data_IF_451790619324
#
_entry.id   IF_451790619324
#
_cell.length_a   1.000
_cell.length_b   1.000
_cell.length_c   1.000
_cell.angle_alpha   90.00
_cell.angle_beta   90.00
_cell.angle_gamma   90.00
#
_symmetry.space_group_name_H-M   'P 1'
#
loop_
_entity.id
_entity.type
_entity.pdbx_description
1 polymer ?
#
# COMPACT_ATOMS: atom_id res chain seq x y z
N UNK A 1 26.30 0.38 -23.69
CA UNK A 1 25.90 0.43 -22.59
C UNK A 1 25.11 -0.67 -22.53
N UNK A 2 24.80 -1.75 -21.98
CA UNK A 2 23.62 -2.28 -22.63
C UNK A 2 22.13 -2.00 -21.56
N UNK A 3 21.30 -1.64 -21.67
CA UNK A 3 19.88 -1.49 -21.01
C UNK A 3 20.04 -2.72 -20.09
N UNK A 4 20.29 -3.02 -18.94
CA UNK A 4 19.91 -4.28 -18.48
C UNK A 4 18.29 -4.43 -18.09
N UNK A 5 17.74 -5.76 -18.35
CA UNK A 5 16.21 -5.16 -17.96
C UNK A 5 16.28 -5.29 -16.60
N UNK A 6 16.94 -5.12 -15.56
CA UNK A 6 17.08 -5.41 -13.88
C UNK A 6 16.81 -3.47 -14.12
N UNK A 7 17.82 -2.77 -14.75
CA UNK A 7 18.04 -0.93 -15.07
C UNK A 7 16.00 -0.66 -15.24
N UNK A 8 15.51 -1.18 -16.38
CA UNK A 8 13.87 -1.25 -16.73
C UNK A 8 13.72 -1.12 -15.28
N UNK A 9 13.46 -2.46 -14.71
CA UNK A 9 12.33 -2.91 -13.41
C UNK A 9 12.41 -1.67 -12.62
N UNK A 10 13.88 -1.57 -12.22
CA UNK A 10 14.16 0.05 -11.08
C UNK A 10 13.59 1.09 -11.56
N UNK A 11 13.60 1.79 -12.82
CA UNK A 11 13.01 2.54 -13.08
C UNK A 11 11.27 2.71 -13.26
N UNK A 12 10.60 1.54 -13.64
CA UNK A 12 9.29 1.14 -13.45
C UNK A 12 8.98 1.12 -11.78
N UNK A 13 9.79 0.37 -10.86
CA UNK A 13 9.61 0.53 -9.85
C UNK A 13 9.69 1.83 -8.90
N UNK A 14 10.45 2.57 -9.37
CA UNK A 14 11.08 3.79 -8.68
C UNK A 14 9.49 5.26 -9.27
N UNK A 15 9.20 5.02 -10.39
CA UNK A 15 8.08 5.59 -10.75
C UNK A 15 6.68 4.75 -10.14
N UNK A 16 6.56 3.57 -9.74
CA UNK A 16 5.13 3.22 -9.29
C UNK A 16 5.46 3.46 -7.32
N UNK A 17 6.11 3.08 -6.56
CA UNK A 17 6.55 3.59 -5.64
C UNK A 17 6.39 5.21 -5.06
N UNK A 18 6.76 6.01 -6.33
CA UNK A 18 6.26 7.08 -5.89
C UNK A 18 4.68 7.22 -6.27
N UNK A 19 4.20 6.93 -6.81
CA UNK A 19 2.74 7.15 -6.99
C UNK A 19 2.18 6.32 -5.82
N UNK A 20 2.84 4.84 -4.99
CA UNK A 20 2.25 4.78 -3.93
C UNK A 20 2.48 5.42 -2.61
N UNK A 21 3.34 5.54 -2.75
CA UNK A 21 3.72 6.86 -1.60
C UNK A 21 2.44 8.29 -1.65
N UNK A 22 2.24 8.70 -2.71
CA UNK A 22 1.01 9.23 -2.93
C UNK A 22 -0.23 8.92 -2.20
N UNK A 23 -0.05 7.92 -2.44
CA UNK A 23 -1.50 7.17 -2.20
C UNK A 23 -1.57 6.85 -1.02
N UNK A 24 -0.66 6.16 -0.03
CA UNK A 24 -0.20 6.50 1.40
C UNK A 24 -0.73 7.44 2.12
N UNK A 25 0.14 8.50 1.34
CA UNK A 25 -0.53 9.94 2.22
C UNK A 25 -2.20 10.31 1.92
N UNK A 26 -2.64 10.01 1.22
CA UNK A 26 -3.73 10.02 0.55
C UNK A 26 -4.95 9.60 1.39
N UNK A 27 -4.61 8.17 1.74
CA UNK A 27 -5.15 7.42 2.82
C UNK A 27 -4.86 7.56 4.42
N UNK A 28 -3.61 8.34 4.72
CA UNK A 28 -3.61 8.85 6.06
C UNK A 28 -4.65 10.35 6.26
N UNK A 29 -3.86 11.14 5.34
CA UNK A 29 -5.07 12.04 5.70
C UNK A 29 -6.44 12.11 5.66
N UNK A 30 -7.17 10.58 4.83
CA UNK A 30 -8.57 10.50 4.83
C UNK A 30 -8.88 9.86 5.68
N UNK A 31 -8.00 9.46 6.59
CA UNK A 31 -8.06 8.68 8.32
C UNK A 31 -7.91 10.18 9.38
N UNK A 32 -7.04 10.64 8.99
CA UNK A 32 -7.38 11.79 9.80
C UNK A 32 -8.35 13.20 9.62
N UNK A 33 -9.00 12.81 8.35
CA UNK A 33 -10.37 14.19 8.38
C UNK A 33 -11.41 13.70 9.12
N UNK A 34 -11.13 11.53 9.00
CA UNK A 34 -12.21 10.67 9.73
C UNK A 34 -12.43 10.80 11.36
N UNK A 35 -10.88 10.75 11.92
CA UNK A 35 -10.51 11.42 13.59
C UNK A 35 -10.85 12.63 14.02
N UNK A 36 -11.40 13.86 13.29
CA UNK A 36 -11.74 14.79 13.03
C UNK A 36 -12.97 15.30 13.05
N UNK A 37 -13.76 14.43 12.49
CA UNK A 37 -15.27 14.25 12.20
C UNK A 37 -15.68 15.37 11.10
N UNK A 38 -14.76 15.57 10.14
CA UNK A 38 -14.72 16.77 9.04
C UNK A 38 -15.81 15.81 8.14
N UNK A 39 -15.83 14.12 7.89
CA UNK A 39 -16.51 14.11 6.99
C UNK A 39 -17.31 12.68 7.33
N UNK A 40 -18.59 12.20 6.52
CA UNK A 40 -19.05 11.26 6.85
C UNK A 40 -18.13 10.27 6.42
N UNK A 41 -18.27 9.04 7.17
CA UNK A 41 -17.57 7.63 7.47
C UNK A 41 -17.80 6.73 6.10
N UNK A 42 -19.33 6.72 5.90
CA UNK A 42 -19.89 6.13 4.78
C UNK A 42 -19.15 6.31 3.38
N UNK A 43 -19.26 7.93 3.04
CA UNK A 43 -18.24 8.35 2.04
C UNK A 43 -17.04 8.17 1.85
N UNK A 44 -16.44 8.43 2.84
CA UNK A 44 -14.47 8.16 3.06
C UNK A 44 -14.57 6.72 2.95
N UNK A 45 -15.11 5.60 3.52
CA UNK A 45 -15.25 3.82 3.02
C UNK A 45 -15.31 3.87 1.67
N UNK A 46 -16.34 4.37 0.80
CA UNK A 46 -16.73 4.36 -0.49
C UNK A 46 -15.93 4.36 -1.35
N UNK A 47 -14.89 5.57 -1.14
CA UNK A 47 -13.87 6.20 -1.72
C UNK A 47 -12.19 5.85 -1.41
N UNK A 48 -11.92 5.25 -0.31
CA UNK A 48 -10.75 4.67 0.11
C UNK A 48 -10.67 3.48 -0.66
N UNK A 49 -12.11 2.64 -0.71
CA UNK A 49 -11.95 0.65 -0.95
C UNK A 49 -11.59 0.28 -2.42
N UNK A 50 -12.38 1.34 -3.68
CA UNK A 50 -11.36 0.88 -4.44
C UNK A 50 -10.22 1.23 -4.49
N UNK A 51 -9.48 2.26 -4.09
CA UNK A 51 -8.30 2.88 -4.00
C UNK A 51 -6.95 1.74 -2.96
N UNK A 52 -7.77 1.02 -2.73
CA UNK A 52 -6.99 -0.22 -1.69
C UNK A 52 -6.39 -1.22 -3.37
N UNK A 53 -7.24 -1.53 -3.74
CA UNK A 53 -7.37 -2.46 -4.90
C UNK A 53 -5.92 -2.43 -6.07
N UNK A 54 -6.24 -1.09 -6.73
CA UNK A 54 -5.00 -0.52 -7.06
C UNK A 54 -3.63 -0.41 -6.34
N UNK A 55 -3.23 -0.12 -5.07
CA UNK A 55 -2.00 -0.09 -4.30
C UNK A 55 -1.78 -1.82 -4.12
N UNK A 56 -2.43 -2.63 -3.53
CA UNK A 56 -2.04 -3.85 -3.89
C UNK A 56 -1.23 -4.19 -5.42
N UNK A 57 -2.53 -4.33 -6.18
CA UNK A 57 -1.83 -4.59 -7.99
C UNK A 57 -0.43 -3.91 -8.17
N UNK A 58 -0.71 -3.11 -8.21
CA UNK A 58 0.67 -2.28 -8.22
C UNK A 58 1.65 -2.53 -7.57
N UNK A 59 1.79 -2.39 -6.35
CA UNK A 59 2.43 -3.46 -5.37
C UNK A 59 3.01 -4.54 -5.74
N UNK A 60 1.87 -5.58 -6.38
CA UNK A 60 2.91 -7.00 -6.54
C UNK A 60 3.08 -6.98 -7.85
N UNK A 61 2.97 -6.19 -8.60
CA UNK A 61 3.52 -6.29 -10.25
C UNK A 61 4.48 -5.48 -10.45
N UNK A 62 4.81 -4.68 -9.72
CA UNK A 62 6.52 -4.45 -9.56
C UNK A 62 7.42 -5.50 -9.07
N UNK A 63 6.83 -6.11 -7.82
CA UNK A 63 7.60 -7.25 -7.46
C UNK A 63 7.81 -8.45 -8.50
N UNK A 64 6.65 -8.82 -8.82
CA UNK A 64 6.87 -10.30 -9.75
C UNK A 64 7.78 -9.52 -10.81
N UNK A 65 8.04 -8.47 -11.70
CA UNK A 65 8.68 -7.87 -12.53
C UNK A 65 9.99 -8.25 -11.51
N UNK A 66 10.57 -7.48 -10.26
CA UNK A 66 11.62 -7.75 -9.48
C UNK A 66 11.92 -9.21 -9.89
N UNK A 67 11.08 -10.32 -9.85
CA UNK A 67 11.12 -11.82 -9.83
C UNK A 67 11.89 -12.01 -10.80
N UNK A 68 11.06 -11.70 -11.79
CA UNK A 68 11.71 -11.92 -13.26
C UNK A 68 13.00 -11.42 -13.79
N UNK A 69 13.51 -10.34 -12.58
CA UNK A 69 15.19 -9.40 -13.23
C UNK A 69 15.79 -10.29 -12.68
N UNK A 70 15.68 -11.34 -11.20
CA UNK A 70 16.52 -12.12 -11.09
C UNK A 70 17.01 -11.33 -9.64
N UNK A 71 16.11 -10.41 -9.02
CA UNK A 71 16.68 -9.29 -7.71
C UNK A 71 16.26 -9.93 -6.58
N UNK A 72 16.54 -11.01 -6.23
CA UNK A 72 16.43 -11.48 -5.07
C UNK A 72 16.35 -10.81 -3.57
N UNK A 73 17.25 -9.87 -3.62
CA UNK A 73 17.48 -8.75 -2.47
C UNK A 73 16.44 -7.72 -2.57
N UNK A 74 15.91 -7.24 -3.22
CA UNK A 74 14.72 -6.47 -3.57
C UNK A 74 13.57 -7.03 -3.09
N UNK A 75 13.47 -8.30 -3.73
CA UNK A 75 12.56 -9.46 -3.47
C UNK A 75 11.92 -9.52 -1.69
N UNK A 76 13.05 -9.98 -1.57
CA UNK A 76 12.81 -10.16 0.30
C UNK A 76 13.27 -8.92 0.95
N UNK A 77 13.39 -8.03 0.67
CA UNK A 77 13.08 -6.77 1.49
C UNK A 77 11.51 -6.31 0.98
N UNK A 78 10.87 -6.58 0.32
CA UNK A 78 9.14 -6.47 -0.12
C UNK A 78 8.65 -7.73 0.23
N UNK A 79 9.21 -8.71 0.46
CA UNK A 79 8.34 -9.67 0.98
C UNK A 79 7.88 -9.62 2.34
N UNK A 80 7.78 -9.36 3.25
CA UNK A 80 7.29 -8.77 4.37
C UNK A 80 5.98 -7.99 3.96
N UNK A 81 6.05 -7.37 3.72
CA UNK A 81 4.84 -6.05 3.26
C UNK A 81 3.97 -6.85 2.24
N UNK A 82 4.58 -8.49 1.53
CA UNK A 82 3.81 -8.80 0.89
C UNK A 82 3.42 -9.59 1.46
N UNK A 83 3.87 -10.21 2.29
CA UNK A 83 2.72 -11.07 3.53
C UNK A 83 2.25 -10.53 4.38
N UNK A 84 2.23 -9.38 4.50
CA UNK A 84 1.15 -8.85 5.16
C UNK A 84 -0.17 -8.19 4.52
N UNK A 85 0.19 -8.07 3.56
CA UNK A 85 -0.83 -7.38 2.41
C UNK A 85 -1.89 -8.93 2.53
N UNK A 86 -1.08 -10.30 2.11
CA UNK A 86 -1.71 -11.48 1.80
C UNK A 86 -2.67 -11.73 2.91
N UNK A 87 -1.90 -11.71 4.55
CA UNK A 87 -2.58 -11.96 5.56
C UNK A 87 -4.04 -11.11 5.98
N UNK A 88 -3.66 -9.94 5.37
CA UNK A 88 -4.57 -8.63 5.70
C UNK A 88 -5.90 -8.94 4.91
N UNK A 89 -5.38 -9.41 3.63
CA UNK A 89 -6.38 -9.72 2.40
C UNK A 89 -7.28 -11.09 2.95
N UNK A 90 -6.75 -12.15 3.75
CA UNK A 90 -7.29 -13.61 3.83
C UNK A 90 -8.06 -13.07 5.29
N UNK A 91 -7.94 -12.46 6.18
CA UNK A 91 -8.36 -12.00 7.24
C UNK A 91 -9.25 -11.00 7.78
N UNK A 92 -9.87 -10.52 6.53
CA UNK A 92 -10.79 -9.35 5.99
C UNK A 92 -12.07 -9.89 6.55
N UNK A 93 -13.09 -9.44 7.61
CA UNK A 93 -13.94 -9.85 7.70
C UNK A 93 -15.13 -10.00 6.70
N UNK A 94 -15.92 -10.95 6.49
CA UNK A 94 -16.79 -11.08 5.57
C UNK A 94 -17.77 -10.28 5.63
N UNK A 95 -17.93 -8.81 4.59
CA UNK A 95 -18.04 -8.03 3.79
C UNK A 95 -19.04 -8.42 3.17
N UNK A 96 -20.58 -7.87 2.99
CA UNK A 96 -21.22 -8.24 1.43
C UNK A 96 -21.19 -7.11 0.39
N UNK A 97 -20.35 -6.75 0.51
CA UNK A 97 -19.53 -5.09 -0.75
C UNK A 97 -18.16 -5.85 -0.95
N UNK A 98 -17.33 -5.19 -2.15
CA UNK A 98 -16.17 -5.22 -2.28
C UNK A 98 -15.37 -4.27 -1.68
N UNK A 99 -14.60 -4.41 -0.47
CA UNK A 99 -14.15 -3.80 0.31
C UNK A 99 -13.20 -4.45 1.43
N UNK A 100 -11.93 -3.75 2.06
CA UNK A 100 -11.67 -3.75 2.87
C UNK A 100 -12.11 -3.05 4.65
N UNK A 101 -12.48 -1.85 4.48
CA UNK A 101 -13.14 -0.92 5.40
C UNK A 101 -14.68 -1.37 5.47
N UNK A 102 -14.71 -1.15 6.52
CA UNK A 102 -16.61 -0.89 6.82
C UNK A 102 -16.94 -0.04 7.95
N UNK A 103 -17.24 1.36 7.21
CA UNK A 103 -18.22 2.04 7.87
C UNK A 103 -18.52 2.12 9.45
N UNK A 104 -18.87 0.99 9.53
CA UNK A 104 -19.60 0.37 10.88
C UNK A 104 -18.66 0.58 12.08
N UNK A 105 -17.31 -0.47 10.79
CA UNK A 105 -16.15 -1.01 12.11
C UNK A 105 -15.11 0.02 12.11
N UNK A 106 -14.93 1.09 11.50
CA UNK A 106 -13.91 2.23 11.25
C UNK A 106 -14.20 2.93 12.10
N UNK A 107 -15.70 3.65 12.77
CA UNK A 107 -15.38 4.81 13.70
C UNK A 107 -15.41 3.94 14.94
N UNK A 108 -14.80 2.57 15.51
CA UNK A 108 -14.43 2.35 16.61
C UNK A 108 -13.01 2.92 17.00
N UNK A 109 -12.50 3.69 17.81
CA UNK A 109 -11.05 4.43 17.81
C UNK A 109 -9.93 3.60 17.78
N UNK A 110 -10.36 2.13 18.15
CA UNK A 110 -9.05 0.86 18.42
C UNK A 110 -8.95 0.70 16.73
N UNK A 111 -9.60 0.67 16.50
CA UNK A 111 -9.59 0.04 14.72
C UNK A 111 -9.02 1.39 13.57
N UNK A 112 -9.72 2.49 13.97
CA UNK A 112 -9.01 3.70 13.20
C UNK A 112 -7.42 3.95 13.79
N UNK A 113 -7.16 3.79 15.03
CA UNK A 113 -6.04 3.90 15.67
C UNK A 113 -5.28 2.80 14.40
N UNK A 114 -5.56 1.79 14.59
CA UNK A 114 -4.67 0.73 14.10
C UNK A 114 -4.75 1.00 12.54
N UNK A 115 -5.56 1.18 12.15
CA UNK A 115 -5.48 1.64 10.45
C UNK A 115 -4.67 2.61 9.98
N UNK A 116 -4.82 3.91 11.21
CA UNK A 116 -4.05 4.79 10.99
C UNK A 116 -2.08 4.30 10.79
N UNK A 117 -1.86 3.65 12.40
CA UNK A 117 -0.90 3.39 12.12
C UNK A 117 0.13 2.47 11.19
N UNK A 118 -0.39 1.47 10.95
CA UNK A 118 -0.17 0.84 9.89
C UNK A 118 0.00 1.51 8.28
N UNK A 119 -1.11 2.75 7.98
CA UNK A 119 -0.71 3.61 6.97
C UNK A 119 0.64 4.18 7.37
N UNK A 120 1.06 4.56 8.38
CA UNK A 120 2.18 5.49 8.87
C UNK A 120 3.32 4.34 8.70
N UNK A 121 3.47 3.04 9.07
CA UNK A 121 4.41 2.37 9.01
C UNK A 121 4.62 2.10 7.39
N UNK A 122 3.44 1.67 6.60
CA UNK A 122 3.43 1.78 5.09
C UNK A 122 4.37 2.71 4.31
N UNK A 123 4.06 3.92 5.08
CA UNK A 123 4.60 5.47 4.39
C UNK A 123 6.44 5.08 4.69
N UNK A 124 6.46 4.64 5.85
CA UNK A 124 7.93 4.45 6.04
C UNK A 124 8.64 3.51 5.26
N UNK A 125 7.83 2.31 4.98
CA UNK A 125 8.78 1.11 4.25
C UNK A 125 8.81 1.67 2.90
N UNK A 126 8.15 2.17 2.24
CA UNK A 126 8.21 2.59 0.79
C UNK A 126 9.06 3.62 0.58
N UNK A 127 9.30 4.49 1.38
CA UNK A 127 10.39 5.35 1.61
C UNK A 127 11.14 5.39 1.66
N UNK A 128 11.84 4.09 2.47
CA UNK A 128 12.87 3.49 2.29
C UNK A 128 13.33 2.75 1.15
N UNK A 129 11.91 2.10 0.54
CA UNK A 129 12.48 1.30 -0.80
C UNK A 129 12.64 2.39 -2.07
N UNK A 130 12.09 3.47 -1.92
CA UNK A 130 12.06 4.07 -2.52
C UNK A 130 13.84 4.69 -2.98
N UNK A 131 14.53 5.48 -1.76
CA UNK A 131 15.89 5.20 -1.60
C UNK A 131 16.50 4.38 -2.14
N UNK A 132 16.32 2.64 -1.63
CA UNK A 132 16.86 1.78 -2.48
C UNK A 132 16.75 1.30 -3.73
N UNK A 133 15.37 1.86 -4.22
CA UNK A 133 15.41 1.86 -5.99
C UNK A 133 16.32 3.16 -6.38
N UNK A 134 16.45 4.28 -5.86
CA UNK A 134 17.32 4.88 -6.63
C UNK A 134 18.63 4.37 -6.56
N UNK A 135 19.62 3.96 -5.32
CA UNK A 135 20.92 3.67 -5.37
C UNK A 135 21.06 2.98 -5.97
N UNK A 136 20.66 2.15 -6.80
CA UNK A 136 20.55 0.58 -7.33
C UNK A 136 20.27 0.58 -8.77
#
# INVERSE_FOLDING_TARGET
MAFTFAALAYIIALLFTAFLIFFVIYHIIGFDELKTDYKNPIDQCNNLNPMVLPEYFLHLFFNVMFLFAGEWTSLLLNCPLIAYHINRYMNRPVMSGPGLYDPTSIMNADQLNRAQKEGWIKLAFYLISFFYYLYR
#
